data_IF_449859449809
#
_entry.id   IF_449859449809
#
_cell.length_a   1.000
_cell.length_b   1.000
_cell.length_c   1.000
_cell.angle_alpha   90.00
_cell.angle_beta   90.00
_cell.angle_gamma   90.00
#
_symmetry.space_group_name_H-M   'P 1'
#
loop_
_entity.id
_entity.type
_entity.pdbx_description
1 polymer ?
#
# COMPACT_ATOMS: atom_id res chain seq x y z
N UNK A 1 11.58 11.85 -3.68
CA UNK A 1 10.61 11.70 -3.50
C UNK A 1 9.89 12.80 -2.17
N UNK A 2 8.99 13.96 -3.04
CA UNK A 2 8.54 15.09 -2.64
C UNK A 2 7.41 14.83 -1.13
N UNK A 3 8.01 13.78 -0.16
CA UNK A 3 7.50 13.35 0.55
C UNK A 3 5.94 13.43 0.91
N UNK A 4 5.21 12.98 -0.63
CA UNK A 4 3.47 13.60 -0.91
C UNK A 4 2.74 12.13 -0.56
N UNK A 5 3.43 10.83 -0.89
CA UNK A 5 2.92 9.41 -0.78
C UNK A 5 3.79 8.74 0.83
N UNK A 6 2.43 9.07 1.51
CA UNK A 6 2.50 8.32 2.81
C UNK A 6 1.54 7.40 3.60
N UNK A 7 1.15 6.60 2.65
CA UNK A 7 0.61 5.52 2.85
C UNK A 7 0.72 4.43 1.75
N UNK A 8 0.70 2.78 2.10
CA UNK A 8 0.39 1.64 1.03
C UNK A 8 -0.93 1.16 1.23
N UNK A 9 -0.98 -0.03 0.51
CA UNK A 9 -1.83 -1.04 0.24
C UNK A 9 -1.41 -2.38 -0.28
N UNK A 10 -1.82 -3.43 0.74
CA UNK A 10 -1.48 -4.41 -0.42
C UNK A 10 -2.90 -5.79 0.35
N UNK A 11 -2.80 -6.78 -0.56
CA UNK A 11 -3.69 -8.00 -0.27
C UNK A 11 -3.70 -8.46 1.06
N UNK A 12 -4.97 -8.42 1.81
CA UNK A 12 -4.64 -9.44 3.43
C UNK A 12 -4.13 -11.03 2.77
N UNK A 13 -4.89 -11.58 1.68
CA UNK A 13 -5.26 -12.82 1.21
C UNK A 13 -3.36 -13.43 1.27
N UNK A 14 -2.64 -12.58 0.39
CA UNK A 14 -1.23 -12.61 0.13
C UNK A 14 -0.06 -12.52 1.42
N UNK A 15 -0.55 -12.48 2.16
CA UNK A 15 0.47 -12.62 3.41
C UNK A 15 0.42 -14.41 3.70
N UNK A 16 -0.42 -14.86 3.26
CA UNK A 16 -0.16 -16.90 3.75
C UNK A 16 -0.29 -17.41 4.64
N UNK A 17 -0.18 -16.62 5.72
CA UNK A 17 -0.31 -17.07 7.15
C UNK A 17 1.42 -16.73 7.71
N UNK A 18 2.00 -15.55 6.86
CA UNK A 18 2.75 -14.61 7.47
C UNK A 18 2.36 -13.81 8.22
N UNK A 19 3.31 -12.56 9.00
CA UNK A 19 2.86 -11.13 10.05
C UNK A 19 2.80 -10.64 8.73
N UNK A 20 1.48 -9.82 9.40
CA UNK A 20 1.10 -8.51 8.56
C UNK A 20 2.01 -7.30 9.09
N UNK A 21 2.07 -6.43 8.57
CA UNK A 21 3.19 -5.52 9.32
C UNK A 21 2.64 -4.78 10.55
N UNK A 22 3.39 -4.03 11.04
CA UNK A 22 3.14 -3.27 12.24
C UNK A 22 3.38 -2.03 12.53
N UNK A 23 2.93 -1.25 13.40
CA UNK A 23 3.38 0.15 13.72
C UNK A 23 4.18 0.26 15.03
N UNK A 24 5.55 1.38 13.98
CA UNK A 24 6.46 0.99 14.46
C UNK A 24 7.83 0.66 14.11
N UNK A 25 7.22 -0.51 13.25
CA UNK A 25 8.28 -1.13 11.62
C UNK A 25 9.11 -0.52 11.02
N UNK A 26 10.37 -0.31 10.58
CA UNK A 26 10.75 0.38 9.65
C UNK A 26 11.21 -0.34 8.72
N UNK A 27 11.13 0.09 7.69
CA UNK A 27 11.32 0.27 6.29
C UNK A 27 12.15 0.77 5.15
N UNK A 28 12.85 0.33 4.95
CA UNK A 28 13.92 0.92 3.77
C UNK A 28 13.29 0.82 2.32
N UNK A 29 12.74 1.80 1.45
CA UNK A 29 12.43 2.21 0.32
C UNK A 29 14.07 2.13 -0.59
N UNK A 30 13.18 1.12 -1.72
CA UNK A 30 14.33 0.83 -2.83
C UNK A 30 13.94 1.30 -4.24
N UNK A 31 14.37 2.25 -4.92
CA UNK A 31 13.85 2.36 -6.89
C UNK A 31 14.10 1.03 -7.30
N UNK A 32 13.59 1.29 -8.34
CA UNK A 32 13.78 -0.06 -9.95
C UNK A 32 15.18 -0.52 -9.96
N UNK A 33 16.12 0.19 -9.65
CA UNK A 33 17.37 -0.30 -9.87
C UNK A 33 18.09 -1.00 -8.66
N UNK A 34 17.37 -1.00 -7.32
CA UNK A 34 17.62 -1.87 -5.92
C UNK A 34 18.44 -1.02 -5.09
N UNK A 35 18.70 0.87 -5.13
CA UNK A 35 19.04 1.20 -4.63
C UNK A 35 18.22 2.06 -3.85
N UNK A 36 18.49 1.95 -2.43
CA UNK A 36 17.65 2.46 -1.04
C UNK A 36 18.00 4.10 -1.00
N UNK A 37 16.59 4.55 -1.26
CA UNK A 37 16.41 5.81 -1.25
C UNK A 37 16.16 6.46 0.24
N UNK A 38 14.85 6.20 0.74
CA UNK A 38 15.00 6.66 1.86
C UNK A 38 14.39 5.43 3.24
N UNK A 39 14.20 5.77 4.80
CA UNK A 39 14.12 4.82 5.81
C UNK A 39 12.22 5.48 5.69
N UNK A 40 11.46 4.66 6.13
CA UNK A 40 10.11 4.86 6.45
C UNK A 40 9.74 4.29 7.77
N UNK A 41 8.96 4.91 8.87
CA UNK A 41 8.21 4.30 9.80
C UNK A 41 6.91 3.80 9.54
N UNK A 42 6.24 2.60 9.80
CA UNK A 42 4.89 2.35 9.92
C UNK A 42 3.93 3.07 11.49
N UNK A 43 3.20 4.03 10.47
CA UNK A 43 2.86 4.67 11.78
C UNK A 43 1.20 4.08 12.51
N UNK A 44 0.95 3.42 11.21
CA UNK A 44 -0.69 2.80 11.28
C UNK A 44 -0.65 1.68 10.40
N UNK A 45 -1.39 0.51 11.37
CA UNK A 45 -1.94 -0.19 10.04
C UNK A 45 -3.19 -1.11 10.22
N UNK A 46 -4.35 -1.24 9.47
CA UNK A 46 -5.40 -1.53 9.45
C UNK A 46 -6.13 -2.50 8.24
N UNK A 47 -6.89 -3.07 8.34
CA UNK A 47 -7.31 -3.64 7.66
C UNK A 47 -8.96 -2.93 7.35
N UNK A 48 -9.16 -3.01 5.62
CA UNK A 48 -10.05 -2.31 5.22
C UNK A 48 -10.55 -3.37 4.34
N UNK A 49 -12.07 -3.60 3.61
CA UNK A 49 -12.29 -4.50 2.55
C UNK A 49 -12.67 -3.11 1.11
N UNK A 50 -12.00 -3.79 0.11
CA UNK A 50 -10.96 -3.04 -1.02
C UNK A 50 -12.77 -1.84 -1.43
N UNK A 51 -13.89 -2.06 -1.49
CA UNK A 51 -14.71 -1.11 -1.68
C UNK A 51 -14.67 -0.15 -0.79
N UNK A 52 -14.51 -0.12 0.98
CA UNK A 52 -14.72 0.47 2.05
C UNK A 52 -13.22 1.30 2.18
N UNK A 53 -12.19 1.71 1.44
CA UNK A 53 -10.64 2.08 1.26
C UNK A 53 -11.46 3.71 1.32
N UNK A 54 -10.88 4.16 2.27
CA UNK A 54 -11.43 5.74 2.37
C UNK A 54 -10.68 6.87 0.88
N UNK A 55 -11.01 7.82 0.80
CA UNK A 55 -10.76 9.15 -0.13
C UNK A 55 -9.32 9.47 0.60
N UNK A 56 -9.71 9.36 2.26
CA UNK A 56 -8.52 9.87 2.77
C UNK A 56 -6.67 9.01 2.69
N UNK A 57 -7.51 7.66 2.72
CA UNK A 57 -6.02 7.01 2.27
C UNK A 57 -5.49 6.66 0.62
N UNK A 58 -6.62 6.69 0.15
CA UNK A 58 -6.31 7.26 -1.65
C UNK A 58 -5.72 8.61 -1.30
N UNK A 59 -6.03 9.68 -1.16
CA UNK A 59 -5.04 10.71 -1.20
C UNK A 59 -3.44 10.63 -0.13
N UNK A 60 -3.15 9.79 0.88
CA UNK A 60 -2.20 9.82 1.13
C UNK A 60 -1.07 8.65 0.59
N UNK A 61 -1.68 7.62 -0.20
CA UNK A 61 -0.95 7.09 -1.37
C UNK A 61 -0.75 8.08 -2.52
N UNK A 62 -1.09 9.00 -2.57
CA UNK A 62 -0.20 9.96 -3.63
C UNK A 62 -0.15 9.72 -5.03
N UNK A 63 -1.30 8.85 -5.21
CA UNK A 63 -1.09 8.39 -6.76
C UNK A 63 -1.81 8.99 -7.76
N UNK A 64 -1.27 9.74 -9.19
CA UNK A 64 -2.29 10.07 -10.21
C UNK A 64 -2.62 11.61 -9.53
N UNK A 65 -4.17 11.67 -9.66
CA UNK A 65 -4.82 12.67 -8.86
C UNK A 65 -4.91 12.65 -7.70
N UNK A 66 -4.60 12.05 -6.82
CA UNK A 66 -4.77 12.07 -5.42
C UNK A 66 -6.69 11.36 -5.21
N UNK A 67 -7.01 11.03 -6.34
CA UNK A 67 -8.68 10.44 -5.81
C UNK A 67 -9.00 9.27 -5.47
N UNK A 68 -9.61 8.88 -5.02
CA UNK A 68 -10.76 7.54 -4.43
C UNK A 68 -10.57 6.81 -5.79
N UNK A 69 -10.90 7.24 -6.98
CA UNK A 69 -11.60 6.82 -8.50
C UNK A 69 -10.26 6.08 -8.98
N UNK A 70 -8.77 6.97 -8.90
CA UNK A 70 -8.28 6.99 -9.85
C UNK A 70 -7.04 5.59 -8.61
N UNK A 71 -7.38 5.86 -7.72
CA UNK A 71 -6.67 5.05 -6.40
C UNK A 71 -7.55 3.46 -6.73
N UNK A 72 -8.72 3.46 -6.96
CA UNK A 72 -9.79 1.67 -7.00
C UNK A 72 -9.27 1.35 -8.57
N UNK A 73 -9.17 2.00 -9.49
CA UNK A 73 -8.84 1.94 -10.90
C UNK A 73 -7.49 0.98 -10.93
N UNK A 74 -6.44 1.88 -10.52
CA UNK A 74 -4.77 1.02 -10.40
C UNK A 74 -4.88 0.21 -9.77
N UNK A 75 -5.78 0.05 -8.44
CA UNK A 75 -5.56 -1.06 -7.42
C UNK A 75 -6.33 -1.96 -8.12
N UNK A 76 -7.70 -2.03 -8.49
CA UNK A 76 -8.14 -2.86 -8.96
C UNK A 76 -7.62 -3.88 -10.00
N UNK A 77 -6.86 -3.78 -10.88
CA UNK A 77 -6.08 -3.83 -12.19
C UNK A 77 -4.72 -4.14 -10.96
N UNK A 78 -3.97 -4.24 -10.22
CA UNK A 78 -2.74 -4.58 -9.37
C UNK A 78 -3.12 -5.76 -9.35
N UNK A 79 -4.18 -5.58 -8.26
CA UNK A 79 -4.38 -6.76 -7.56
C UNK A 79 -4.78 -7.79 -7.93
N UNK A 80 -5.79 -7.57 -9.21
CA UNK A 80 -5.88 -8.98 -10.49
C UNK A 80 -4.75 -9.30 -10.99
N UNK A 81 -4.00 -9.00 -10.80
CA UNK A 81 -2.30 -9.45 -11.53
C UNK A 81 -1.97 -10.34 -10.61
N UNK A 82 -2.13 -9.44 -9.34
CA UNK A 82 -1.09 -10.28 -8.00
C UNK A 82 -2.12 -11.31 -7.64
N UNK A 83 -3.43 -11.80 -7.76
CA UNK A 83 -4.50 -13.08 -7.55
C UNK A 83 -4.33 -13.66 -8.79
N UNK A 84 -3.82 -13.55 -9.88
CA UNK A 84 -3.47 -14.15 -11.33
C UNK A 84 -3.13 -15.67 -10.79
N UNK A 85 -2.16 -15.71 -10.15
CA UNK A 85 -1.39 -17.41 -9.81
C UNK A 85 -2.34 -17.75 -9.00
N UNK A 86 -3.19 -17.33 -8.07
CA UNK A 86 -3.93 -18.25 -7.51
C UNK A 86 -5.72 -18.17 -7.97
N UNK A 87 -5.73 -18.05 -9.44
CA UNK A 87 -6.44 -18.29 -10.19
C UNK A 87 -8.23 -17.45 -9.19
N UNK A 88 -7.94 -15.99 -8.90
CA UNK A 88 -8.97 -15.34 -8.26
C UNK A 88 -9.16 -13.98 -9.11
N UNK A 89 -9.93 -12.84 -8.55
CA UNK A 89 -9.72 -11.86 -9.33
C UNK A 89 -10.47 -11.41 -7.43
N UNK A 90 -9.98 -9.72 -7.92
CA UNK A 90 -10.61 -8.90 -6.68
C UNK A 90 -12.00 -8.86 -7.02
N UNK A 91 -12.56 -8.54 -5.25
CA UNK A 91 -14.08 -8.08 -5.40
C UNK A 91 -13.49 -6.77 -4.03
N UNK A 92 -14.76 -6.59 -4.12
CA UNK A 92 -15.15 -5.32 -3.23
C UNK A 92 -14.65 -5.89 -1.76
N UNK A 93 -15.16 -6.93 -1.80
CA UNK A 93 -15.20 -7.67 -0.08
C UNK A 93 -13.92 -8.33 0.72
N UNK A 94 -12.79 -8.05 -0.66
CA UNK A 94 -11.42 -8.45 -0.31
C UNK A 94 -10.64 -7.74 0.89
N UNK A 95 -10.12 -8.26 1.34
CA UNK A 95 -9.60 -7.38 3.01
C UNK A 95 -8.34 -6.77 2.23
N UNK A 96 -8.15 -5.28 2.41
CA UNK A 96 -6.85 -4.76 2.01
C UNK A 96 -5.82 -4.37 3.35
N UNK A 97 -4.89 -4.71 3.17
CA UNK A 97 -4.06 -4.00 4.46
C UNK A 97 -3.91 -2.89 4.41
N UNK A 98 -4.45 -1.50 4.93
CA UNK A 98 -3.08 -0.54 4.96
C UNK A 98 -2.80 0.23 5.58
N UNK A 99 -1.45 0.20 5.59
CA UNK A 99 -0.30 1.25 6.23
C UNK A 99 -0.24 2.87 6.01
N UNK A 100 0.09 3.57 7.16
CA UNK A 100 0.61 5.16 7.05
C UNK A 100 1.61 5.03 7.45
N UNK A 101 2.58 5.73 6.75
CA UNK A 101 3.91 5.80 7.30
C UNK A 101 4.05 7.55 7.66
N UNK A 102 5.42 7.41 7.97
CA UNK A 102 6.22 8.48 8.26
C UNK A 102 7.98 8.56 7.67
N UNK A 103 8.06 9.63 6.68
CA UNK A 103 9.30 9.47 6.16
C UNK A 103 10.57 9.97 7.38
N UNK A 104 11.42 9.16 7.78
CA UNK A 104 12.18 9.00 9.09
C UNK A 104 13.94 9.67 8.67
N UNK A 105 14.03 9.16 7.48
CA UNK A 105 15.41 9.79 6.90
C UNK A 105 15.56 9.39 5.21
N UNK A 106 16.42 10.29 4.70
CA UNK A 106 16.49 10.89 3.38
C UNK A 106 17.85 9.64 3.33
N UNK A 107 18.02 9.09 2.37
CA UNK A 107 19.37 8.85 1.77
C UNK A 107 19.89 9.29 0.64
N UNK A 108 20.67 10.15 0.58
CA UNK A 108 21.14 11.26 -0.46
C UNK A 108 22.30 10.18 -1.30
#
# INVERSE_FOLDING_TARGET
MLGEKTATSSLYMLYNNEKLPKEGEYNIILNSKNEAKCITKTTKVYLKKFGEVSSEHAYKEGEGDKSLSYWSEVHERFFNECLASYNKKITLNYLVVCEEFELVHKIN
#
